data_IF_991485135508
#
_entry.id   IF_991485135508
#
_cell.length_a   1.000
_cell.length_b   1.000
_cell.length_c   1.000
_cell.angle_alpha   90.00
_cell.angle_beta   90.00
_cell.angle_gamma   90.00
#
_symmetry.space_group_name_H-M   'P 1'
#
loop_
_entity.id
_entity.type
_entity.pdbx_description
1 polymer ?
#
# COMPACT_ATOMS: atom_id res chain seq x y z
N UNK A 1 37.37 23.07 -3.37
CA UNK A 1 36.21 23.74 -4.21
C UNK A 1 35.19 22.85 -5.51
N UNK A 2 36.05 22.29 -6.45
CA UNK A 2 35.01 21.54 -6.84
C UNK A 2 34.43 19.91 -6.55
N UNK A 3 35.47 19.53 -5.57
CA UNK A 3 34.92 18.38 -5.02
C UNK A 3 34.13 18.69 -3.99
N UNK A 4 34.27 19.58 -3.12
CA UNK A 4 33.03 19.98 -1.96
C UNK A 4 31.92 20.45 -2.79
N UNK A 5 31.39 20.74 -4.19
CA UNK A 5 30.32 21.64 -5.04
C UNK A 5 29.81 20.08 -5.56
N UNK A 6 30.87 18.84 -6.34
CA UNK A 6 30.36 17.64 -6.30
C UNK A 6 29.69 16.93 -5.37
N UNK A 7 30.26 17.40 -4.29
CA UNK A 7 29.58 16.15 -3.13
C UNK A 7 28.08 17.21 -2.61
N UNK A 8 28.12 18.47 -2.53
CA UNK A 8 26.79 19.06 -1.97
C UNK A 8 25.89 18.82 -3.24
N UNK A 9 25.98 18.67 -4.70
CA UNK A 9 25.15 18.49 -5.21
C UNK A 9 24.63 16.98 -5.62
N UNK A 10 25.48 15.84 -4.55
CA UNK A 10 25.03 14.69 -4.94
C UNK A 10 24.38 14.98 -3.64
N UNK A 11 25.20 15.18 -2.28
CA UNK A 11 23.41 14.83 -1.42
C UNK A 11 22.06 16.15 -1.43
N UNK A 12 22.03 16.95 -2.79
CA UNK A 12 21.03 17.53 -3.06
C UNK A 12 20.01 16.51 -3.84
N UNK A 13 20.78 15.55 -4.43
CA UNK A 13 19.86 14.61 -5.48
C UNK A 13 19.17 13.95 -4.76
N UNK A 14 20.35 13.02 -4.01
CA UNK A 14 19.92 12.03 -3.03
C UNK A 14 18.74 12.33 -2.25
N UNK A 15 18.61 13.33 -1.56
CA UNK A 15 17.27 14.38 -0.67
C UNK A 15 16.35 14.22 -1.63
N UNK A 16 16.55 14.75 -2.61
CA UNK A 16 15.37 15.29 -4.23
C UNK A 16 14.78 13.50 -4.45
N UNK A 17 15.39 12.38 -4.54
CA UNK A 17 15.17 11.15 -4.80
C UNK A 17 14.49 10.20 -3.65
N UNK A 18 15.01 10.49 -2.57
CA UNK A 18 14.46 10.13 -1.25
C UNK A 18 13.29 10.98 -1.03
N UNK A 19 13.08 11.82 -0.92
CA UNK A 19 11.94 12.42 -0.86
C UNK A 19 10.52 12.61 -2.15
N UNK A 20 11.16 12.09 -3.41
CA UNK A 20 10.40 11.80 -4.67
C UNK A 20 9.96 10.41 -4.13
N UNK A 21 10.67 9.29 -3.71
CA UNK A 21 10.35 8.00 -3.01
C UNK A 21 9.29 7.99 -2.22
N UNK A 22 9.24 9.08 -1.01
CA UNK A 22 8.41 9.21 -0.07
C UNK A 22 6.88 9.54 -0.53
N UNK A 23 6.98 10.37 -1.27
CA UNK A 23 5.51 11.03 -1.96
C UNK A 23 4.62 9.69 -2.74
N UNK A 24 5.60 9.44 -3.35
CA UNK A 24 5.24 7.96 -4.36
C UNK A 24 4.67 7.19 -3.56
N UNK A 25 5.35 6.63 -2.32
CA UNK A 25 4.60 5.60 -1.65
C UNK A 25 3.45 6.33 -0.71
N UNK A 26 3.60 7.18 -0.36
CA UNK A 26 2.24 8.10 0.10
C UNK A 26 0.81 7.69 -0.99
N UNK A 27 1.13 7.88 -2.10
CA UNK A 27 -0.25 7.99 -2.92
C UNK A 27 -0.29 6.61 -2.85
N UNK A 28 0.71 5.71 -3.47
CA UNK A 28 -0.25 4.37 -3.98
C UNK A 28 -0.54 3.89 -2.68
N UNK A 29 -0.26 4.14 -1.54
CA UNK A 29 -0.76 3.90 -0.08
C UNK A 29 -2.18 4.23 -0.02
N UNK A 30 -2.22 5.39 -0.33
CA UNK A 30 -3.66 5.85 0.06
C UNK A 30 -4.50 5.85 -1.24
N UNK A 31 -4.22 5.47 -2.37
CA UNK A 31 -5.27 4.63 -3.51
C UNK A 31 -5.35 3.24 -3.13
N UNK A 32 -4.35 2.38 -2.67
CA UNK A 32 -4.96 1.25 -1.51
C UNK A 32 -5.37 1.34 -0.90
N UNK A 33 -5.19 1.79 0.11
CA UNK A 33 -6.68 1.85 1.45
C UNK A 33 -7.89 2.77 0.97
N UNK A 34 -7.57 3.74 -0.26
CA UNK A 34 -9.10 3.75 -0.61
C UNK A 34 -9.78 2.72 -1.40
N UNK A 35 -9.19 2.01 -2.39
CA UNK A 35 -9.42 0.79 -3.06
C UNK A 35 -10.45 -0.14 -1.63
N UNK A 36 -9.70 -0.09 -0.87
CA UNK A 36 -10.03 -1.13 0.36
C UNK A 36 -11.46 -0.59 0.94
N UNK A 37 -11.61 0.53 1.14
CA UNK A 37 -12.60 1.27 1.85
C UNK A 37 -13.85 1.29 0.70
N UNK A 38 -13.73 1.44 -0.48
CA UNK A 38 -14.81 1.05 -1.41
C UNK A 38 -15.14 -0.18 -1.58
N UNK A 39 -14.19 -0.93 -1.61
CA UNK A 39 -14.65 -2.74 -1.50
C UNK A 39 -15.58 -2.61 -0.38
N UNK A 40 -14.91 -2.21 0.74
CA UNK A 40 -15.98 -2.31 2.43
C UNK A 40 -17.37 -2.27 2.08
N UNK A 41 -17.50 -0.54 1.54
CA UNK A 41 -18.78 -0.03 1.77
C UNK A 41 -19.35 -0.65 0.73
N UNK A 42 -19.22 -1.16 -0.23
CA UNK A 42 -20.14 -2.48 -1.13
C UNK A 42 -20.43 -3.94 -0.88
N UNK A 43 -19.61 -3.78 0.47
CA UNK A 43 -19.62 -5.34 0.75
C UNK A 43 -20.59 -5.42 2.20
N UNK A 44 -20.66 -3.83 2.61
CA UNK A 44 -21.60 -3.46 4.22
C UNK A 44 -22.10 -3.25 3.52
N UNK A 45 -23.03 -3.22 2.11
CA UNK A 45 -24.45 -2.84 1.57
C UNK A 45 -24.85 -4.22 0.89
N UNK A 46 -24.06 -5.14 0.84
CA UNK A 46 -24.64 -6.35 0.15
C UNK A 46 -24.53 -6.13 -1.26
N UNK A 47 -24.14 -5.24 -2.19
CA UNK A 47 -23.84 -4.94 -3.35
C UNK A 47 -23.49 -5.72 -4.30
N UNK A 48 -23.66 -7.76 -4.05
CA UNK A 48 -22.19 -8.16 -4.66
C UNK A 48 -22.51 -8.08 -6.58
N UNK A 49 -23.34 -7.12 -7.05
CA UNK A 49 -23.46 -6.90 -8.37
C UNK A 49 -22.00 -6.07 -8.34
N UNK A 50 -21.59 -5.14 -7.70
CA UNK A 50 -20.52 -4.03 -7.43
C UNK A 50 -19.54 -4.89 -6.93
N UNK A 51 -19.13 -5.73 -6.26
CA UNK A 51 -17.94 -6.22 -5.60
C UNK A 51 -17.28 -6.81 -6.68
N UNK A 52 -17.63 -7.45 -7.81
CA UNK A 52 -16.81 -7.78 -8.83
C UNK A 52 -15.92 -7.13 -9.51
N UNK A 53 -16.09 -5.70 -9.41
CA UNK A 53 -15.60 -4.33 -10.04
C UNK A 53 -14.42 -4.19 -8.95
N UNK A 54 -14.74 -3.65 -7.57
CA UNK A 54 -14.09 -3.12 -6.30
C UNK A 54 -13.12 -4.23 -6.36
N UNK A 55 -13.42 -5.32 -6.34
CA UNK A 55 -12.18 -6.22 -6.62
C UNK A 55 -11.05 -6.29 -7.45
N UNK A 56 -11.51 -6.11 -8.70
CA UNK A 56 -11.08 -5.62 -10.07
C UNK A 56 -10.04 -4.18 -9.66
N UNK A 57 -10.41 -3.19 -9.28
CA UNK A 57 -10.14 -2.13 -8.83
C UNK A 57 -8.91 -2.10 -7.49
N UNK A 58 -9.41 -3.61 -6.92
CA UNK A 58 -7.87 -3.59 -5.77
C UNK A 58 -6.69 -4.36 -6.00
N UNK A 59 -7.28 -4.84 -7.04
CA UNK A 59 -6.22 -6.16 -7.59
C UNK A 59 -5.07 -5.28 -8.20
N UNK A 60 -5.95 -3.99 -9.37
CA UNK A 60 -4.84 -3.23 -10.29
C UNK A 60 -4.59 -2.45 -9.45
N UNK A 61 -4.92 -1.92 -8.31
CA UNK A 61 -3.89 -1.19 -7.29
C UNK A 61 -3.16 -1.85 -6.78
N UNK A 62 -3.50 -3.17 -6.12
CA UNK A 62 -2.29 -4.07 -5.29
C UNK A 62 -0.75 -4.67 -6.43
N UNK A 63 -1.50 -4.45 -7.83
CA UNK A 63 -0.49 -4.69 -8.76
C UNK A 63 0.70 -3.54 -9.26
N UNK A 64 0.22 -2.47 -8.80
CA UNK A 64 1.12 -1.16 -8.73
C UNK A 64 1.45 -1.04 -7.78
N UNK A 65 0.95 -1.53 -6.63
CA UNK A 65 1.73 -1.14 -5.19
C UNK A 65 2.77 -1.98 -4.99
N UNK A 66 2.98 -3.73 -5.29
CA UNK A 66 3.93 -4.44 -5.08
C UNK A 66 5.09 -4.22 -5.69
N UNK A 67 4.97 -3.51 -7.28
CA UNK A 67 5.95 -3.07 -8.67
C UNK A 67 6.62 -2.17 -7.53
N UNK A 68 6.31 -1.17 -6.54
CA UNK A 68 6.83 0.06 -5.94
C UNK A 68 7.50 -0.85 -4.36
N UNK A 69 6.56 -1.42 -3.64
CA UNK A 69 7.22 -1.86 -2.66
C UNK A 69 7.95 -3.42 -2.72
N UNK A 70 7.86 -4.08 -3.40
CA UNK A 70 9.08 -5.39 -3.40
C UNK A 70 10.39 -5.18 -3.43
N UNK A 71 10.77 -3.98 -4.07
CA UNK A 71 12.05 -3.72 -4.33
C UNK A 71 12.39 -3.08 -2.92
N UNK A 72 11.83 -2.38 -2.39
CA UNK A 72 12.09 -1.36 -1.45
C UNK A 72 11.94 -1.58 0.46
N UNK A 73 11.08 -2.74 0.27
CA UNK A 73 10.29 -3.37 1.44
C UNK A 73 10.35 -4.35 1.86
N UNK A 74 10.39 -4.84 3.30
CA UNK A 74 10.42 -6.68 3.75
C UNK A 74 9.44 -7.34 2.84
N UNK A 75 10.39 -8.19 2.41
CA UNK A 75 9.79 -9.05 1.67
C UNK A 75 8.70 -10.03 2.36
N UNK A 76 8.64 -10.06 3.55
CA UNK A 76 8.13 -10.60 4.58
C UNK A 76 6.61 -10.33 4.70
N UNK A 77 6.83 -8.15 4.76
CA UNK A 77 5.40 -8.05 5.17
C UNK A 77 4.88 -7.72 3.76
N UNK A 78 5.42 -7.70 2.61
CA UNK A 78 4.75 -7.50 1.10
C UNK A 78 4.42 -9.06 0.90
N UNK A 79 4.58 -10.07 1.13
CA UNK A 79 4.14 -11.17 1.09
C UNK A 79 2.91 -11.28 2.08
N UNK A 80 2.78 -11.28 2.83
CA UNK A 80 1.94 -11.17 3.91
C UNK A 80 0.49 -10.26 3.58
N UNK A 81 0.65 -8.85 2.71
CA UNK A 81 0.02 -8.58 2.37
C UNK A 81 -0.79 -8.44 0.84
N UNK A 82 0.32 -9.43 0.23
CA UNK A 82 -0.31 -10.04 -0.86
C UNK A 82 -1.14 -11.36 -0.49
N UNK A 83 -0.91 -11.99 0.21
CA UNK A 83 -1.65 -13.48 1.14
C UNK A 83 -3.25 -12.75 1.12
N UNK A 84 -3.31 -11.51 2.03
CA UNK A 84 -4.13 -11.21 3.07
C UNK A 84 -4.82 -10.10 1.83
N UNK A 85 -4.35 -9.87 0.16
CA UNK A 85 -5.14 -9.07 -0.77
C UNK A 85 -5.94 -10.53 -1.60
N UNK A 86 -5.08 -11.28 -1.60
CA UNK A 86 -5.42 -12.69 -2.74
C UNK A 86 -7.04 -13.06 -1.83
N UNK A 87 -6.78 -13.08 -0.50
CA UNK A 87 -8.26 -13.46 0.78
C UNK A 87 -9.58 -12.48 0.60
N UNK A 88 -9.36 -11.61 0.51
CA UNK A 88 -10.14 -10.24 0.00
C UNK A 88 -10.71 -10.56 -1.03
N UNK A 89 -9.92 -10.88 -1.70
CA UNK A 89 -10.46 -11.16 -3.27
C UNK A 89 -11.75 -12.42 -3.59
N UNK A 90 -10.84 -13.57 -2.81
CA UNK A 90 -11.44 -14.91 -2.65
C UNK A 90 -12.89 -14.66 -1.94
N UNK A 91 -12.85 -14.08 -0.36
CA UNK A 91 -13.35 -14.01 0.34
C UNK A 91 -15.31 -12.96 -0.24
N UNK A 92 -14.71 -11.89 -0.85
CA UNK A 92 -15.64 -11.10 -1.52
C UNK A 92 -16.54 -11.51 -2.89
N UNK A 93 -15.87 -12.47 -3.24
CA UNK A 93 -16.81 -13.28 -4.52
C UNK A 93 -17.05 -14.24 -4.06
N UNK A 94 -17.05 -14.63 -3.27
CA UNK A 94 -17.74 -16.06 -2.07
C UNK A 94 -18.86 -15.15 -1.30
N UNK A 95 -19.34 -14.10 -1.97
CA UNK A 95 -19.92 -13.54 -0.48
C UNK A 95 -20.20 -13.58 0.75
N UNK A 96 -18.48 -14.36 1.64
CA UNK A 96 -18.37 -13.73 2.57
C UNK A 96 -18.23 -12.59 3.20
N UNK A 97 -19.27 -12.03 3.42
CA UNK A 97 -19.38 -11.04 3.94
C UNK A 97 -18.40 -10.44 5.53
N UNK A 98 -18.38 -11.10 6.57
CA UNK A 98 -18.06 -11.02 7.95
C UNK A 98 -16.61 -11.48 7.60
N UNK A 99 -16.20 -12.14 7.10
CA UNK A 99 -14.67 -12.93 6.50
C UNK A 99 -13.95 -11.86 6.08
N UNK A 100 -14.78 -10.89 4.72
CA UNK A 100 -14.29 -10.34 4.09
C UNK A 100 -13.54 -8.68 4.92
N UNK A 101 -14.92 -8.61 5.77
CA UNK A 101 -14.72 -7.21 6.11
C UNK A 101 -13.38 -7.64 7.49
N UNK A 102 -13.49 -8.44 8.19
CA UNK A 102 -11.78 -8.92 8.59
C UNK A 102 -10.86 -8.80 7.88
N UNK A 103 -10.56 -9.82 6.85
CA UNK A 103 -9.49 -9.38 6.00
C UNK A 103 -9.07 -8.00 5.34
N UNK A 104 -10.08 -7.32 4.74
CA UNK A 104 -10.16 -6.23 4.47
C UNK A 104 -9.42 -4.95 5.50
N UNK A 105 -9.34 -4.97 6.88
CA UNK A 105 -9.15 -4.56 7.63
C UNK A 105 -7.65 -5.15 8.20
N UNK A 106 -7.23 -6.75 8.12
CA UNK A 106 -5.82 -6.73 8.34
C UNK A 106 -5.02 -6.35 7.21
N UNK A 107 -5.36 -5.99 5.95
CA UNK A 107 -4.90 -5.42 4.94
C UNK A 107 -4.32 -4.00 4.81
N UNK A 108 -5.59 -3.36 5.21
CA UNK A 108 -6.08 -1.69 5.85
C UNK A 108 -4.68 -1.56 6.57
N UNK A 109 -4.36 -2.39 7.86
CA UNK A 109 -3.56 -2.15 8.94
C UNK A 109 -2.26 -1.79 8.40
N UNK A 110 -2.11 -3.66 7.66
CA UNK A 110 -0.40 -3.64 6.83
C UNK A 110 -0.17 -2.49 5.90
N UNK A 111 -0.98 -1.85 5.75
CA UNK A 111 -0.68 -0.65 4.77
C UNK A 111 -0.36 0.59 5.64
N UNK A 112 -1.53 0.68 6.67
CA UNK A 112 -1.05 1.99 7.51
C UNK A 112 -0.02 1.65 8.02
N UNK A 113 0.62 0.31 8.87
CA UNK A 113 2.55 0.05 8.99
C UNK A 113 3.16 0.57 8.38
N UNK A 114 3.28 0.09 7.04
CA UNK A 114 4.25 0.40 5.97
C UNK A 114 4.16 1.74 5.84
N UNK A 115 3.18 2.76 5.33
CA UNK A 115 3.08 3.80 5.75
C UNK A 115 4.05 4.44 6.73
N UNK A 116 3.85 4.34 7.92
CA UNK A 116 3.98 4.83 9.19
C UNK A 116 5.62 4.11 9.33
N UNK A 117 6.29 3.01 9.10
CA UNK A 117 7.57 2.74 9.25
C UNK A 117 8.77 3.68 8.01
N UNK A 118 8.15 4.39 7.02
CA UNK A 118 8.39 5.26 5.93
C UNK A 118 8.43 6.67 6.40
N UNK A 119 7.75 7.09 7.55
CA UNK A 119 7.45 8.43 8.01
C UNK A 119 9.42 9.03 8.39
N UNK A 120 9.72 10.11 7.81
CA UNK A 120 10.61 10.64 8.05
C UNK A 120 10.91 11.38 9.74
N UNK A 121 10.26 10.65 10.81
CA UNK A 121 10.06 11.01 12.43
C UNK A 121 11.67 10.58 12.66
N UNK A 122 12.21 10.76 13.73
CA UNK A 122 13.24 10.19 14.38
C UNK A 122 12.79 8.88 15.19
N UNK A 123 11.92 8.62 16.08
CA UNK A 123 11.34 7.48 16.34
C UNK A 123 11.54 6.17 15.09
N UNK A 124 11.94 6.34 13.66
CA UNK A 124 11.99 5.59 12.73
C UNK A 124 13.12 5.17 12.17
N UNK A 125 14.26 6.37 13.03
CA UNK A 125 15.98 6.85 12.58
C UNK A 125 16.39 5.86 13.36
N UNK A 126 15.92 6.20 15.13
CA UNK A 126 16.29 5.45 16.18
C UNK A 126 15.39 4.84 16.64
#
# INVERSE_FOLDING_TARGET
MKMLAGIIILLILMVAFSTGVYYQNINISNDFIKALNDLQEVIEDEDWEKVSFQVEELMDCWNRADIWWTPLMDHQEIDMLNLSVIRVSKLAQMEKKEESLVEITIARVMVENIQELQQPVLRNIF
#
